data_IF_227611852586
#
_entry.id   IF_227611852586
#
_cell.length_a   1.000
_cell.length_b   1.000
_cell.length_c   1.000
_cell.angle_alpha   90.00
_cell.angle_beta   90.00
_cell.angle_gamma   90.00
#
_symmetry.space_group_name_H-M   'P 1'
#
loop_
_entity.id
_entity.type
_entity.pdbx_description
1 polymer ?
#
# COMPACT_ATOMS: atom_id res chain seq x y z
N UNK A 1 -5.55 -45.29 7.28
CA UNK A 1 -4.76 -44.10 6.47
C UNK A 1 -4.95 -42.80 6.76
N UNK A 2 -3.76 -41.96 7.36
CA UNK A 2 -3.80 -40.29 7.67
C UNK A 2 -3.82 -39.87 6.07
N UNK A 3 -4.71 -39.15 5.85
CA UNK A 3 -4.10 -37.81 4.31
C UNK A 3 -4.18 -36.64 5.24
N UNK A 4 -2.86 -36.59 4.31
CA UNK A 4 -1.97 -35.45 5.03
C UNK A 4 -2.35 -34.36 3.80
N UNK A 5 -3.01 -33.00 4.68
CA UNK A 5 -3.93 -31.71 3.49
C UNK A 5 -2.71 -31.16 2.51
N UNK A 6 -2.95 -30.82 1.59
CA UNK A 6 -2.13 -30.18 0.77
C UNK A 6 -1.44 -28.93 1.52
N UNK A 7 -0.51 -28.79 1.12
CA UNK A 7 0.78 -27.90 1.18
C UNK A 7 0.16 -26.64 0.58
N UNK A 8 -0.62 -25.56 1.38
CA UNK A 8 -0.80 -24.27 1.24
C UNK A 8 0.86 -23.58 0.87
N UNK A 9 1.08 -23.04 -0.23
CA UNK A 9 2.41 -22.27 -0.73
C UNK A 9 2.14 -21.19 0.51
N UNK A 10 2.36 -20.89 1.56
CA UNK A 10 2.67 -19.81 2.26
C UNK A 10 3.47 -18.36 1.68
N UNK A 11 3.21 -17.47 0.87
CA UNK A 11 3.51 -16.00 0.92
C UNK A 11 4.83 -16.52 1.71
N UNK A 12 5.56 -16.20 1.02
CA UNK A 12 7.06 -16.33 2.24
C UNK A 12 6.85 -14.81 2.64
N UNK A 13 6.64 -14.15 3.98
CA UNK A 13 6.59 -13.19 4.26
C UNK A 13 8.16 -12.61 4.24
N UNK A 14 8.13 -11.32 3.30
CA UNK A 14 9.20 -10.20 3.38
C UNK A 14 9.96 -9.77 4.54
N UNK A 15 11.08 -10.22 4.94
CA UNK A 15 11.77 -9.52 5.71
C UNK A 15 11.99 -8.30 6.07
N UNK A 16 11.42 -7.82 7.51
CA UNK A 16 11.44 -6.15 7.93
C UNK A 16 12.64 -5.32 7.15
N UNK A 17 13.66 -6.27 7.10
CA UNK A 17 15.39 -5.28 6.54
C UNK A 17 15.16 -5.52 4.91
N UNK A 18 14.10 -5.88 4.12
CA UNK A 18 14.03 -5.58 3.34
C UNK A 18 13.13 -4.61 2.46
N UNK A 19 12.17 -3.95 3.47
CA UNK A 19 11.20 -2.89 3.74
C UNK A 19 12.02 -1.51 3.60
N UNK A 20 11.97 -0.56 2.40
CA UNK A 20 12.25 0.92 2.34
C UNK A 20 11.76 1.60 3.40
N UNK A 21 11.93 2.21 4.66
CA UNK A 21 11.08 3.04 5.45
C UNK A 21 10.81 4.35 4.98
N UNK A 22 9.18 4.79 4.91
CA UNK A 22 8.78 6.03 4.43
C UNK A 22 8.40 6.80 6.20
N UNK A 23 8.67 7.96 6.62
CA UNK A 23 8.47 8.41 7.71
C UNK A 23 7.94 9.91 7.42
N UNK A 24 6.64 10.08 7.18
CA UNK A 24 5.57 10.98 7.01
C UNK A 24 5.39 12.06 8.50
N UNK A 25 5.74 13.04 8.51
CA UNK A 25 5.59 13.68 9.55
C UNK A 25 4.09 14.10 9.45
N UNK A 26 3.03 13.39 10.13
CA UNK A 26 1.29 14.04 10.21
C UNK A 26 1.13 14.76 10.99
N UNK A 27 -0.20 15.88 10.80
CA UNK A 27 -0.40 16.82 11.71
C UNK A 27 -1.69 15.90 12.85
N UNK A 28 -2.15 16.53 13.62
CA UNK A 28 -2.34 15.94 14.75
C UNK A 28 -3.62 15.23 14.14
N UNK A 29 -4.62 15.92 13.84
CA UNK A 29 -5.72 14.98 13.34
C UNK A 29 -5.78 13.87 12.25
N UNK A 30 -5.04 13.92 11.29
CA UNK A 30 -4.63 12.98 10.39
C UNK A 30 -4.02 11.28 11.64
N UNK A 31 -2.85 12.13 12.40
CA UNK A 31 -2.42 10.69 13.42
C UNK A 31 -3.42 10.21 14.11
N UNK A 32 -4.67 10.88 14.67
CA UNK A 32 -5.71 10.75 15.46
C UNK A 32 -6.43 9.68 14.83
N UNK A 33 -6.87 10.14 13.10
CA UNK A 33 -7.90 9.23 12.42
C UNK A 33 -7.16 7.71 12.53
N UNK A 34 -5.90 8.27 11.80
CA UNK A 34 -5.15 6.69 11.78
C UNK A 34 -5.15 6.07 12.80
N UNK A 35 -4.75 6.26 13.92
CA UNK A 35 -4.81 5.79 15.21
C UNK A 35 -6.00 5.07 15.50
N UNK A 36 -7.02 5.83 15.60
CA UNK A 36 -8.51 5.37 15.58
C UNK A 36 -8.62 3.81 14.36
N UNK A 37 -8.65 3.90 13.28
CA UNK A 37 -8.87 3.04 12.12
C UNK A 37 -8.00 1.57 12.69
N UNK A 38 -7.00 1.98 12.82
CA UNK A 38 -5.25 1.32 13.21
C UNK A 38 -6.24 0.27 14.57
N UNK A 39 -6.13 0.94 15.63
CA UNK A 39 -7.01 0.37 16.51
C UNK A 39 -8.68 -0.54 16.30
N UNK A 40 -9.01 -0.14 15.68
CA UNK A 40 -10.47 -0.90 15.33
C UNK A 40 -10.43 -2.26 14.21
N UNK A 41 -9.13 -1.99 13.56
CA UNK A 41 -8.24 -2.99 12.72
C UNK A 41 -7.61 -4.23 13.47
N UNK A 42 -7.55 -3.66 14.02
CA UNK A 42 -6.14 -4.67 14.88
C UNK A 42 -5.12 -4.51 14.22
N UNK A 43 -4.57 -3.69 13.89
CA UNK A 43 -3.39 -3.25 13.27
C UNK A 43 -2.58 -2.09 13.88
N UNK A 44 -0.98 -2.21 13.74
CA UNK A 44 -0.39 -1.41 13.78
C UNK A 44 -0.50 0.08 13.69
N UNK A 45 -0.09 1.04 13.95
CA UNK A 45 -0.38 2.19 12.86
C UNK A 45 0.76 2.49 11.59
N UNK A 46 1.93 1.82 12.00
CA UNK A 46 2.67 1.85 10.72
C UNK A 46 2.08 0.90 9.75
N UNK A 47 1.54 -0.37 10.00
CA UNK A 47 0.98 -1.00 9.24
C UNK A 47 -0.14 -0.75 8.41
N UNK A 48 -1.26 -0.33 9.21
CA UNK A 48 -2.31 0.25 8.28
C UNK A 48 -2.18 1.85 7.27
N UNK A 49 -0.89 2.21 7.84
CA UNK A 49 -0.28 3.49 6.71
C UNK A 49 0.41 2.58 5.86
N UNK A 50 0.81 1.42 5.97
CA UNK A 50 1.73 1.27 4.83
C UNK A 50 0.07 0.52 3.60
N UNK A 51 -0.69 0.10 3.92
CA UNK A 51 -1.74 -0.56 3.50
C UNK A 51 -2.85 0.55 3.10
N UNK A 52 -2.88 2.02 3.92
CA UNK A 52 -3.35 2.56 3.14
C UNK A 52 -2.61 3.25 1.82
N UNK A 53 -1.40 3.50 2.29
CA UNK A 53 -0.95 3.87 1.06
C UNK A 53 -0.18 2.86 -0.16
N UNK A 54 -0.76 1.74 0.26
CA UNK A 54 -0.57 0.69 -1.47
C UNK A 54 -1.86 0.52 -1.91
N UNK A 55 -2.81 0.79 -1.08
CA UNK A 55 -4.69 1.22 -1.92
C UNK A 55 -4.13 2.27 -2.25
N UNK A 56 -3.72 3.40 -2.16
CA UNK A 56 -3.96 4.53 -2.90
C UNK A 56 -3.02 4.77 -4.33
N UNK A 57 -1.70 4.06 -4.16
CA UNK A 57 -1.14 4.16 -5.13
C UNK A 57 -1.49 2.68 -6.02
N UNK A 58 -2.15 2.35 -5.80
CA UNK A 58 -2.96 1.68 -6.90
C UNK A 58 -4.05 1.60 -7.17
N UNK A 59 -5.27 2.83 -6.91
CA UNK A 59 -6.11 3.32 -6.92
C UNK A 59 -5.43 4.89 -8.36
N UNK A 60 -6.02 4.40 -10.01
CA UNK A 60 -5.84 5.88 -10.47
C UNK A 60 -6.36 6.51 -10.35
N UNK A 61 -7.51 6.74 -9.68
CA UNK A 61 -8.37 8.32 -9.35
C UNK A 61 -7.73 9.06 -8.20
N UNK A 62 -7.17 8.36 -7.34
CA UNK A 62 -6.19 9.10 -6.46
C UNK A 62 -4.52 9.51 -7.20
N UNK A 63 -4.08 8.57 -7.90
CA UNK A 63 -2.75 9.04 -8.68
C UNK A 63 -2.94 10.72 -9.56
N UNK A 64 -4.06 9.78 -10.20
CA UNK A 64 -4.68 11.43 -11.01
C UNK A 64 -4.87 12.77 -10.17
N UNK A 65 -5.29 12.47 -9.35
CA UNK A 65 -5.31 13.46 -8.55
C UNK A 65 -4.26 14.50 -8.22
N UNK A 66 -3.85 13.56 -8.06
CA UNK A 66 -2.29 13.96 -6.90
C UNK A 66 -1.62 14.50 -8.35
N UNK A 67 -1.16 13.70 -9.25
CA UNK A 67 -0.69 14.13 -10.53
C UNK A 67 -1.37 15.21 -11.42
N UNK A 68 -2.67 15.38 -11.59
CA UNK A 68 -3.16 16.71 -11.67
C UNK A 68 -2.38 18.34 -10.92
N UNK A 69 -2.78 17.79 -9.85
CA UNK A 69 -2.70 18.99 -8.45
C UNK A 69 -0.98 19.50 -8.80
N UNK A 70 0.03 18.42 -8.38
CA UNK A 70 1.22 18.45 -7.90
C UNK A 70 2.51 17.89 -8.96
N UNK A 71 2.31 17.38 -10.52
CA UNK A 71 3.14 17.28 -11.23
C UNK A 71 4.00 18.52 -11.92
N UNK A 72 5.13 18.13 -11.50
CA UNK A 72 6.20 19.00 -11.79
C UNK A 72 7.18 18.58 -13.55
N UNK A 73 6.81 17.62 -13.68
CA UNK A 73 7.58 16.31 -14.97
C UNK A 73 6.94 15.25 -15.37
N UNK A 74 6.25 15.56 -16.46
CA UNK A 74 5.43 14.55 -17.23
C UNK A 74 6.26 13.43 -17.06
N UNK A 75 7.86 12.95 -17.68
CA UNK A 75 8.87 12.02 -17.47
C UNK A 75 8.41 10.98 -16.06
N UNK A 76 8.05 11.53 -15.22
CA UNK A 76 7.89 10.79 -13.63
C UNK A 76 6.40 10.56 -13.73
N UNK A 77 5.35 10.96 -14.79
CA UNK A 77 3.93 10.64 -14.88
C UNK A 77 3.71 9.00 -14.58
N UNK A 78 3.43 8.46 -13.32
CA UNK A 78 2.21 7.27 -12.94
C UNK A 78 1.47 6.85 -13.93
N UNK A 79 1.34 5.92 -14.64
CA UNK A 79 0.08 5.13 -15.39
C UNK A 79 -0.11 3.78 -15.02
N UNK A 80 -1.26 3.74 -14.67
CA UNK A 80 -1.48 2.39 -14.15
C UNK A 80 -1.70 1.76 -15.18
N UNK A 81 -1.83 0.55 -15.71
CA UNK A 81 -2.04 -0.55 -16.75
C UNK A 81 -2.61 -1.64 -16.20
N UNK A 82 -4.02 -2.74 -16.51
CA UNK A 82 -3.54 -4.34 -15.82
C UNK A 82 -3.35 -4.85 -17.29
N UNK A 83 -2.13 -5.61 -17.26
CA UNK A 83 -1.68 -6.57 -17.96
C UNK A 83 -2.14 -7.87 -17.57
N UNK A 84 -2.69 -8.90 -18.17
CA UNK A 84 -3.03 -9.87 -17.66
C UNK A 84 -3.75 -10.32 -16.69
N UNK A 85 -4.45 -9.29 -15.89
CA UNK A 85 -5.15 -8.93 -14.86
C UNK A 85 -4.09 -8.60 -13.56
N UNK A 86 -3.09 -8.53 -13.65
CA UNK A 86 -1.62 -7.65 -13.07
C UNK A 86 -1.73 -6.50 -13.23
N UNK A 87 -1.62 -5.51 -11.93
CA UNK A 87 -1.58 -4.08 -11.79
C UNK A 87 -0.01 -3.55 -12.34
N UNK A 88 0.12 -3.17 -13.31
CA UNK A 88 1.38 -2.76 -13.53
C UNK A 88 1.53 -0.92 -13.66
N UNK A 89 2.96 -0.66 -13.22
CA UNK A 89 2.99 1.25 -13.61
C UNK A 89 4.22 1.21 -14.30
N UNK A 90 3.76 1.83 -15.54
CA UNK A 90 5.00 2.73 -16.22
C UNK A 90 5.25 4.21 -15.68
#
# INVERSE_FOLDING_TARGET
MKKKAANQVGERKVRSDKKTRVNPSLDSDTHQKLKKLAISCDMTKTQLAAEILKMALNNESVIDWYQKKYNKDDSYRIILARINGELHYS
#
